data_IF_054134366186
#
_entry.id   IF_054134366186
#
_cell.length_a   1.000
_cell.length_b   1.000
_cell.length_c   1.000
_cell.angle_alpha   90.00
_cell.angle_beta   90.00
_cell.angle_gamma   90.00
#
_symmetry.space_group_name_H-M   'P 1'
#
loop_
_entity.id
_entity.type
_entity.pdbx_description
1 polymer ?
#
# COMPACT_ATOMS: atom_id res chain seq x y z
N UNK A 1 -11.15 1.33 -2.28
CA UNK A 1 -10.02 0.97 -3.84
C UNK A 1 -9.90 2.01 -4.83
N UNK A 2 -10.81 3.10 -4.88
CA UNK A 2 -10.76 4.27 -5.93
C UNK A 2 -9.50 5.19 -5.43
N UNK A 3 -9.20 5.52 -3.86
CA UNK A 3 -8.04 6.48 -3.52
C UNK A 3 -6.84 5.72 -3.77
N UNK A 4 -6.62 4.22 -3.72
CA UNK A 4 -5.56 3.38 -3.91
C UNK A 4 -4.94 3.29 -5.16
N UNK A 5 -6.41 3.44 -6.35
CA UNK A 5 -5.73 3.54 -7.81
C UNK A 5 -5.07 4.86 -8.08
N UNK A 6 -6.12 6.26 -7.33
CA UNK A 6 -5.82 7.51 -7.74
C UNK A 6 -4.63 7.65 -7.19
N UNK A 7 -3.76 7.32 -6.26
CA UNK A 7 -2.46 7.39 -5.76
C UNK A 7 -1.59 7.07 -6.56
N UNK A 8 -1.69 5.75 -6.84
CA UNK A 8 -0.79 4.50 -8.31
C UNK A 8 -0.87 5.36 -8.80
N UNK A 9 -2.19 5.85 -9.69
CA UNK A 9 -1.69 6.79 -11.23
C UNK A 9 -1.13 7.80 -10.83
N UNK A 10 -1.38 8.86 -9.89
CA UNK A 10 -0.41 10.01 -9.66
C UNK A 10 0.85 9.95 -9.67
N UNK A 11 1.08 8.94 -9.00
CA UNK A 11 2.64 8.38 -9.09
C UNK A 11 3.15 8.43 -10.76
N UNK A 12 2.36 7.49 -11.22
CA UNK A 12 2.68 7.06 -12.90
C UNK A 12 2.69 8.50 -13.72
N UNK A 13 1.97 9.50 -13.53
CA UNK A 13 1.77 10.62 -14.56
C UNK A 13 2.25 11.84 -14.06
N UNK A 14 2.74 11.96 -12.52
CA UNK A 14 3.59 12.79 -11.56
C UNK A 14 5.26 12.36 -12.80
N UNK A 15 5.69 11.21 -12.99
CA UNK A 15 6.98 10.65 -13.49
C UNK A 15 6.89 10.43 -15.00
N UNK A 16 5.79 10.38 -15.53
CA UNK A 16 6.10 10.19 -17.26
C UNK A 16 5.32 11.70 -17.84
N UNK A 17 5.25 12.63 -16.94
CA UNK A 17 5.03 14.20 -17.43
C UNK A 17 5.97 15.05 -17.61
N UNK A 18 7.22 14.22 -16.14
CA UNK A 18 8.24 15.17 -15.85
C UNK A 18 9.07 14.82 -17.15
N UNK A 19 9.57 15.77 -18.23
CA UNK A 19 9.88 15.76 -19.52
C UNK A 19 11.89 16.03 -18.99
N UNK A 20 12.22 17.05 -17.73
CA UNK A 20 13.13 17.09 -17.68
C UNK A 20 13.94 15.63 -16.71
N UNK A 21 14.82 14.84 -17.60
CA UNK A 21 15.57 13.74 -16.58
C UNK A 21 16.42 14.09 -15.14
N UNK A 22 16.65 14.88 -15.00
CA UNK A 22 17.10 15.33 -13.57
C UNK A 22 16.15 15.72 -12.59
N UNK A 23 15.76 15.95 -13.03
CA UNK A 23 13.94 16.38 -12.00
C UNK A 23 13.45 14.88 -12.11
N UNK A 24 13.39 14.26 -13.03
CA UNK A 24 12.11 12.96 -12.89
C UNK A 24 13.52 11.67 -12.40
N UNK A 25 14.53 12.00 -11.96
CA UNK A 25 15.53 11.62 -10.79
C UNK A 25 14.88 11.96 -9.27
N UNK A 26 14.81 13.03 -9.26
CA UNK A 26 14.46 13.60 -7.79
C UNK A 26 13.23 13.47 -7.19
N UNK A 27 12.33 13.39 -8.33
CA UNK A 27 10.80 12.76 -8.49
C UNK A 27 11.07 11.34 -7.35
N UNK A 28 11.24 10.38 -8.33
CA UNK A 28 12.05 8.91 -8.14
C UNK A 28 12.20 8.93 -6.74
N UNK A 29 13.56 9.27 -6.42
CA UNK A 29 13.69 9.72 -4.87
C UNK A 29 12.74 9.92 -3.98
N UNK A 30 12.26 11.15 -4.43
CA UNK A 30 11.16 11.64 -3.59
C UNK A 30 9.86 10.59 -3.05
N UNK A 31 9.51 9.76 -4.09
CA UNK A 31 8.53 8.93 -3.95
C UNK A 31 9.19 7.27 -3.21
N UNK A 32 10.61 7.11 -3.47
CA UNK A 32 10.87 6.64 -2.33
C UNK A 32 10.95 6.84 -1.14
N UNK A 33 11.21 7.78 -0.49
CA UNK A 33 11.53 8.70 0.50
C UNK A 33 9.83 8.80 1.14
N UNK A 34 8.96 8.95 0.34
CA UNK A 34 7.71 9.51 0.84
C UNK A 34 6.82 7.50 1.04
N UNK A 35 7.30 6.72 0.07
CA UNK A 35 7.02 5.27 0.32
C UNK A 35 7.83 4.89 2.35
N UNK A 36 9.14 5.18 2.40
CA UNK A 36 9.33 5.33 3.53
C UNK A 36 9.14 5.17 4.30
N UNK A 37 8.64 6.69 4.36
CA UNK A 37 7.61 7.00 5.73
C UNK A 37 6.25 6.17 5.63
N UNK A 38 5.40 6.33 4.71
CA UNK A 38 4.47 5.49 4.69
C UNK A 38 4.45 4.18 5.64
N UNK A 39 6.03 3.65 4.98
CA UNK A 39 5.97 2.15 5.92
C UNK A 39 6.36 2.32 7.57
N UNK A 40 6.89 3.49 8.03
CA UNK A 40 6.91 3.81 9.43
C UNK A 40 6.68 4.40 10.09
N UNK A 41 5.09 4.68 9.28
CA UNK A 41 3.99 4.80 9.85
C UNK A 41 2.55 4.21 9.67
N UNK A 42 3.34 2.37 9.44
CA UNK A 42 2.45 1.65 9.23
C UNK A 42 1.05 1.42 8.44
N UNK A 43 1.06 2.53 7.55
CA UNK A 43 0.60 2.74 6.47
C UNK A 43 0.83 2.28 5.03
N UNK A 44 0.82 1.16 5.13
CA UNK A 44 1.02 -0.07 4.31
C UNK A 44 0.16 0.08 3.04
N UNK A 45 -1.26 0.63 2.75
CA UNK A 45 -1.99 1.06 1.75
C UNK A 45 -1.50 1.96 0.60
N UNK A 46 -1.20 3.09 1.63
CA UNK A 46 -0.37 4.19 0.97
C UNK A 46 1.30 3.73 0.01
N UNK A 47 1.94 3.04 0.82
CA UNK A 47 3.04 2.63 0.35
C UNK A 47 2.95 1.89 -0.65
N UNK A 48 2.29 0.69 -0.46
CA UNK A 48 2.05 -0.11 -2.00
C UNK A 48 1.37 0.94 -2.92
N UNK A 49 0.71 1.20 -2.75
CA UNK A 49 0.31 2.53 -3.80
C UNK A 49 1.30 3.23 -4.55
N UNK A 50 2.37 3.68 -3.94
CA UNK A 50 3.22 4.47 -4.47
C UNK A 50 4.44 3.32 -5.30
N UNK A 51 5.05 2.54 -4.31
CA UNK A 51 5.40 1.10 -4.95
C UNK A 51 4.85 0.66 -6.05
N UNK A 52 3.17 0.30 -6.34
CA UNK A 52 2.87 -0.38 -7.52
C UNK A 52 3.07 1.10 -8.75
N UNK A 53 2.75 1.94 -8.70
CA UNK A 53 2.87 3.43 -9.33
C UNK A 53 4.55 3.19 -10.00
N UNK A 54 5.45 3.28 -9.51
CA UNK A 54 6.73 2.92 -9.91
C UNK A 54 6.80 2.11 -10.62
N UNK A 55 7.04 0.46 -10.17
CA UNK A 55 6.64 -0.64 -10.78
C UNK A 55 6.01 -0.68 -12.48
N UNK A 56 4.89 0.00 -12.55
CA UNK A 56 4.03 0.38 -13.47
C UNK A 56 5.07 0.18 -14.74
N UNK A 57 4.55 -0.35 -16.40
CA UNK A 57 5.06 -0.71 -16.87
C UNK A 57 5.52 0.98 -17.74
N UNK A 58 4.79 2.03 -17.60
CA UNK A 58 5.32 3.57 -18.16
C UNK A 58 6.18 4.30 -17.38
N UNK A 59 6.71 3.71 -16.10
CA UNK A 59 7.65 4.12 -15.60
C UNK A 59 8.53 3.31 -15.10
N UNK A 60 8.71 1.93 -14.76
CA UNK A 60 9.44 0.94 -15.14
C UNK A 60 10.46 0.93 -16.30
N UNK A 61 9.59 1.16 -17.55
CA UNK A 61 10.56 1.20 -18.74
C UNK A 61 11.67 2.39 -19.10
N UNK A 62 11.48 3.33 -18.27
CA UNK A 62 12.09 4.76 -18.11
C UNK A 62 13.84 4.06 -18.07
N UNK A 63 14.00 3.34 -18.39
CA UNK A 63 15.57 3.45 -18.36
C UNK A 63 16.64 4.12 -17.98
N UNK A 64 16.88 5.16 -18.92
CA UNK A 64 18.16 6.03 -18.47
C UNK A 64 17.80 6.85 -16.80
N UNK A 65 16.29 6.97 -16.53
CA UNK A 65 16.01 7.54 -15.26
C UNK A 65 16.62 6.74 -14.33
N UNK A 66 16.09 5.31 -14.55
CA UNK A 66 16.43 4.41 -13.72
C UNK A 66 18.36 4.47 -13.23
N UNK A 67 18.85 4.56 -14.40
CA UNK A 67 20.34 4.10 -14.54
C UNK A 67 20.71 5.52 -13.27
N UNK A 68 20.16 6.98 -13.61
CA UNK A 68 20.60 7.84 -12.84
C UNK A 68 20.25 7.91 -11.27
N UNK A 69 19.26 7.12 -10.47
CA UNK A 69 18.87 6.63 -9.56
C UNK A 69 20.27 6.06 -8.58
N UNK A 70 20.73 7.08 -8.02
CA UNK A 70 21.75 6.20 -6.86
C UNK A 70 21.39 5.07 -6.25
N UNK A 71 22.75 5.00 -6.36
CA UNK A 71 22.46 2.71 -5.71
C UNK A 71 21.68 2.91 -4.40
N UNK A 72 22.04 3.90 -3.80
CA UNK A 72 21.19 3.74 -1.95
C UNK A 72 19.91 3.91 -2.46
N UNK A 73 19.43 4.50 -3.34
CA UNK A 73 17.58 4.52 -3.58
C UNK A 73 17.12 3.56 -4.57
N UNK A 74 18.42 3.07 -4.90
CA UNK A 74 18.14 1.51 -5.59
C UNK A 74 17.38 0.48 -5.27
N UNK A 75 18.46 0.18 -4.28
CA UNK A 75 18.60 -1.00 -2.73
C UNK A 75 17.12 -0.83 -2.08
N UNK A 76 16.83 0.69 -1.20
CA UNK A 76 15.34 1.02 -0.80
C UNK A 76 14.12 0.14 -1.86
N UNK A 77 14.45 0.70 -3.05
CA UNK A 77 13.45 0.33 -3.87
C UNK A 77 13.07 -1.32 -3.76
N UNK A 78 14.34 -1.79 -4.55
CA UNK A 78 14.15 -3.23 -4.60
C UNK A 78 13.93 -4.06 -2.87
N UNK A 79 14.66 -3.64 -1.96
CA UNK A 79 13.96 -3.69 -0.71
C UNK A 79 12.03 -3.81 -0.94
N UNK A 80 11.84 -2.47 -0.95
CA UNK A 80 10.34 -2.32 -0.83
C UNK A 80 9.48 -3.14 -1.98
N UNK A 81 10.42 -3.30 -3.38
CA UNK A 81 9.48 -4.48 -4.13
C UNK A 81 9.43 -5.71 -3.54
N UNK A 82 10.04 -6.13 -3.03
CA UNK A 82 10.12 -7.43 -2.26
C UNK A 82 9.11 -7.80 -1.04
N UNK A 83 8.61 -6.89 -0.78
CA UNK A 83 7.67 -6.56 0.66
C UNK A 83 6.70 -6.73 -0.42
N UNK A 84 5.99 -7.01 -1.81
CA UNK A 84 5.17 -6.74 -2.86
C UNK A 84 5.21 -7.90 -3.27
N UNK A 85 5.82 -9.22 -3.43
CA UNK A 85 6.27 -10.46 -3.86
C UNK A 85 4.22 -11.22 -3.15
N UNK A 86 3.87 -11.43 -4.53
CA UNK A 86 2.74 -12.27 -5.05
C UNK A 86 2.63 -13.45 -4.24
N UNK A 87 4.41 -14.42 -4.22
CA UNK A 87 4.14 -15.54 -3.76
C UNK A 87 3.96 -16.27 -3.17
N UNK A 88 3.36 -17.39 -2.58
CA UNK A 88 2.66 -17.96 -1.90
C UNK A 88 1.48 -16.80 -0.93
N UNK A 89 0.27 -16.52 -1.66
CA UNK A 89 -0.28 -15.76 -1.43
C UNK A 89 0.26 -14.70 -0.36
N UNK A 90 1.08 -13.92 -0.97
CA UNK A 90 1.73 -12.10 -0.48
C UNK A 90 2.72 -12.71 0.91
N UNK A 91 2.84 -13.65 1.24
CA UNK A 91 3.48 -14.50 2.64
C UNK A 91 4.40 -12.98 3.20
N UNK A 92 5.48 -12.59 2.23
CA UNK A 92 5.62 -11.45 2.91
C UNK A 92 5.19 -10.30 3.74
N UNK A 93 4.30 -9.48 3.11
CA UNK A 93 3.40 -8.72 3.66
C UNK A 93 3.29 -9.45 4.58
N UNK A 94 2.39 -10.75 4.63
CA UNK A 94 1.55 -11.32 5.77
C UNK A 94 2.17 -10.96 6.70
N UNK A 95 3.63 -11.79 6.97
CA UNK A 95 4.38 -12.15 8.08
C UNK A 95 4.88 -11.04 8.86
N UNK A 96 4.79 -9.63 7.74
CA UNK A 96 5.28 -8.05 8.70
C UNK A 96 4.06 -7.71 9.20
N UNK A 97 2.38 -7.58 8.45
CA UNK A 97 1.33 -7.41 9.31
C UNK A 97 1.25 -8.16 11.05
N UNK A 98 1.45 -9.37 10.82
CA UNK A 98 1.43 -10.43 11.82
C UNK A 98 2.33 -9.61 12.81
N UNK A 99 3.12 -9.06 13.04
CA UNK A 99 4.58 -8.40 13.90
C UNK A 99 4.46 -7.08 13.77
N UNK A 100 3.76 -6.14 13.63
CA UNK A 100 3.36 -4.97 13.49
C UNK A 100 2.25 -4.61 14.56
N UNK A 101 2.45 -3.33 15.54
CA UNK A 101 1.51 -2.99 16.43
C UNK A 101 0.52 -2.24 15.68
N UNK A 102 -1.02 -2.09 16.29
CA UNK A 102 -1.68 -1.25 15.86
C UNK A 102 -1.23 -0.04 16.23
N UNK A 103 -1.62 1.12 15.48
CA UNK A 103 -2.60 1.59 14.06
C UNK A 103 -1.94 0.82 12.85
N UNK A 104 -2.21 0.45 11.85
CA UNK A 104 -1.85 -0.16 10.74
C UNK A 104 -2.70 -0.08 9.78
N UNK A 105 -2.94 0.88 8.76
CA UNK A 105 -3.80 0.85 7.79
C UNK A 105 -3.17 -0.58 6.71
N UNK A 106 -4.06 -1.06 6.71
CA UNK A 106 -3.40 -2.44 5.79
C UNK A 106 -3.68 -2.41 4.09
N UNK A 107 -2.77 -2.60 3.78
CA UNK A 107 -2.94 -2.97 1.83
C UNK A 107 -4.83 -3.62 1.65
N UNK A 108 -5.15 -2.77 1.14
CA UNK A 108 -6.95 -3.17 1.51
C UNK A 108 -7.54 -3.85 -0.08
N UNK A 109 -6.65 -3.45 -1.24
CA UNK A 109 -6.32 -4.37 -2.33
C UNK A 109 -6.43 -5.80 -1.78
N UNK A 110 -5.23 -6.85 -1.18
CA UNK A 110 -5.43 -7.83 -0.55
C UNK A 110 -6.40 -8.51 0.10
N UNK A 111 -6.50 -7.98 1.33
CA UNK A 111 -7.50 -8.17 2.28
C UNK A 111 -9.15 -8.35 1.39
N UNK A 112 -9.63 -7.33 0.90
CA UNK A 112 -10.86 -7.31 -0.57
C UNK A 112 -10.60 -8.43 -1.51
N UNK A 113 -9.43 -8.94 -1.89
CA UNK A 113 -9.51 -10.26 -2.45
C UNK A 113 -9.50 -11.58 -1.75
N UNK A 114 -9.17 -11.10 -0.65
CA UNK A 114 -9.80 -12.69 0.43
C UNK A 114 -10.88 -12.58 1.47
N UNK A 115 -11.41 -11.73 1.12
CA UNK A 115 -12.93 -11.63 1.35
C UNK A 115 -13.75 -12.09 0.35
N UNK A 116 -13.86 -11.65 -0.98
CA UNK A 116 -14.13 -12.33 -2.30
C UNK A 116 -13.69 -14.08 -2.11
N UNK A 117 -12.39 -14.21 -2.13
CA UNK A 117 -12.42 -15.59 -2.14
C UNK A 117 -12.99 -16.41 -1.05
N UNK A 118 -13.15 -16.18 0.07
CA UNK A 118 -14.23 -16.31 1.35
C UNK A 118 -15.39 -16.55 1.54
N UNK A 119 -15.77 -15.12 0.60
CA UNK A 119 -17.39 -15.34 0.29
C UNK A 119 -17.86 -16.31 -0.79
N UNK A 120 -17.38 -16.32 -1.95
CA UNK A 120 -17.22 -16.97 -2.94
C UNK A 120 -17.24 -18.73 -2.81
N UNK A 121 -15.85 -18.84 -2.08
CA UNK A 121 -15.55 -20.42 -2.27
C UNK A 121 -16.25 -20.96 -0.67
N UNK A 122 -16.85 -20.26 -0.24
CA UNK A 122 -17.51 -21.03 1.32
C UNK A 122 -18.86 -20.62 1.40
N UNK A 123 -19.90 -21.66 1.65
CA UNK A 123 -21.64 -21.52 1.66
C UNK A 123 -21.43 -20.55 2.89
N UNK A 124 -22.54 -19.71 3.01
CA UNK A 124 -22.88 -18.96 4.35
C UNK A 124 -23.76 -19.83 5.33
N UNK A 125 -24.25 -21.07 5.01
CA UNK A 125 -24.90 -22.05 5.48
C UNK A 125 -24.27 -23.59 4.81
N UNK A 126 -24.69 -24.40 6.09
CA UNK A 126 -24.22 -25.61 5.75
C UNK A 126 -25.37 -26.57 6.39
N UNK A 127 -26.26 -27.29 5.56
CA UNK A 127 -27.37 -27.95 6.33
C UNK A 127 -28.28 -26.89 7.44
N UNK A 128 -28.81 -25.89 6.81
CA UNK A 128 -29.60 -24.90 7.42
C UNK A 128 -29.04 -24.48 8.67
N UNK A 129 -27.49 -24.19 8.68
CA UNK A 129 -26.86 -23.94 9.82
C UNK A 129 -25.51 -23.11 9.60
N UNK A 130 -25.63 -22.14 10.15
CA UNK A 130 -24.72 -20.95 9.68
C UNK A 130 -22.95 -21.23 9.95
N UNK A 131 -22.05 -21.20 8.86
CA UNK A 131 -20.80 -21.32 8.91
C UNK A 131 -20.09 -20.64 9.37
N UNK A 132 -19.80 -20.94 10.63
CA UNK A 132 -18.84 -20.53 11.89
C UNK A 132 -17.21 -20.07 11.33
N UNK A 133 -17.23 -20.96 10.59
CA UNK A 133 -15.72 -20.81 9.91
C UNK A 133 -15.37 -20.08 8.97
N UNK A 134 -16.58 -19.62 7.92
CA UNK A 134 -16.55 -18.52 7.18
C UNK A 134 -16.96 -17.24 7.92
N UNK A 135 -17.01 -17.33 9.17
CA UNK A 135 -17.50 -15.95 9.87
C UNK A 135 -16.26 -15.47 10.43
N UNK A 136 -15.48 -16.78 11.17
CA UNK A 136 -14.41 -16.46 11.63
C UNK A 136 -13.27 -15.61 10.56
N UNK A 137 -13.17 -16.41 9.57
CA UNK A 137 -12.02 -15.73 8.62
C UNK A 137 -12.44 -14.15 8.10
N UNK A 138 -13.58 -13.99 7.95
CA UNK A 138 -14.38 -12.91 7.70
C UNK A 138 -13.89 -11.62 9.43
N UNK A 139 -14.18 -12.40 9.88
CA UNK A 139 -13.81 -11.35 10.84
C UNK A 139 -12.65 -11.21 11.38
N UNK A 140 -11.61 -12.06 10.92
CA UNK A 140 -10.30 -11.23 11.39
C UNK A 140 -9.54 -10.43 10.11
N UNK A 141 -10.64 -9.87 9.24
CA UNK A 141 -10.25 -8.90 8.21
C UNK A 141 -11.06 -7.68 9.10
N UNK A 142 -11.98 -7.74 9.29
CA UNK A 142 -12.67 -6.35 9.97
C UNK A 142 -11.99 -6.19 11.49
N UNK A 143 -11.69 -7.14 12.18
CA UNK A 143 -10.45 -6.31 13.14
C UNK A 143 -9.54 -5.58 12.80
N UNK A 144 -8.78 -6.21 12.04
CA UNK A 144 -7.67 -5.32 11.37
C UNK A 144 -7.72 -3.98 10.80
N UNK A 145 -9.11 -3.81 10.08
CA UNK A 145 -9.78 -2.45 9.21
C UNK A 145 -10.49 -1.59 10.21
N UNK A 146 -10.79 -2.27 11.59
CA UNK A 146 -11.64 -1.48 12.76
C UNK A 146 -10.17 -0.76 13.48
N UNK A 147 -9.34 -1.25 13.88
CA UNK A 147 -8.31 -0.95 14.50
C UNK A 147 -8.02 -0.15 14.30
N UNK A 148 -8.19 0.59 12.25
CA UNK A 148 -7.62 1.45 11.73
C UNK A 148 -8.07 2.64 11.50
N UNK A 149 -9.60 2.02 11.62
CA UNK A 149 -10.85 3.32 11.59
C UNK A 149 -11.05 4.21 12.62
N UNK A 150 -10.30 3.54 14.08
CA UNK A 150 -11.30 4.25 15.30
C UNK A 150 -9.98 5.35 15.71
N UNK A 151 -9.32 4.48 15.24
CA UNK A 151 -7.86 6.12 15.35
C UNK A 151 -7.48 6.89 14.35
N UNK A 152 -8.58 6.91 13.66
CA UNK A 152 -8.16 7.74 12.32
C UNK A 152 -9.46 9.07 12.66
N UNK A 153 -10.02 8.95 13.38
CA UNK A 153 -10.90 10.33 14.45
C UNK A 153 -9.92 10.95 15.05
N UNK A 154 -10.40 12.40 14.44
CA UNK A 154 -8.78 13.40 15.07
C UNK A 154 -8.89 13.66 16.44
N UNK A 155 -8.35 13.54 17.24
CA UNK A 155 -7.90 13.55 18.35
C UNK A 155 -7.40 14.99 18.46
N UNK A 156 -8.36 16.10 19.19
CA UNK A 156 -7.69 17.46 19.00
C UNK A 156 -6.27 18.33 19.32
N UNK A 157 -5.48 17.17 19.54
CA UNK A 157 -4.57 17.63 19.62
C UNK A 157 -2.33 17.07 18.97
N UNK A 158 -2.30 17.78 18.33
CA UNK A 158 -1.04 16.94 17.60
C UNK A 158 -0.97 15.75 16.65
N UNK A 159 -0.59 16.11 15.33
CA UNK A 159 0.98 16.50 14.77
C UNK A 159 1.00 16.49 13.53
N UNK A 160 1.29 17.10 12.25
CA UNK A 160 1.89 16.83 11.41
C UNK A 160 1.86 15.51 10.50
N UNK A 161 1.13 14.58 10.89
CA UNK A 161 0.52 13.11 10.06
C UNK A 161 -0.32 13.72 8.97
N UNK A 162 -1.60 14.41 8.85
CA UNK A 162 -2.26 15.30 8.12
C UNK A 162 -1.12 15.95 6.76
N UNK A 163 -0.69 16.80 7.44
CA UNK A 163 0.41 17.16 6.11
C UNK A 163 0.99 16.36 5.01
N UNK A 164 1.17 15.27 5.29
CA UNK A 164 1.93 13.95 4.05
C UNK A 164 0.52 13.70 3.35
N UNK A 165 -0.66 13.46 4.01
CA UNK A 165 -1.85 13.26 3.61
C UNK A 165 -2.35 13.92 2.33
N UNK A 166 -2.09 15.33 2.81
CA UNK A 166 -2.67 16.67 2.37
C UNK A 166 -1.69 17.28 1.15
N UNK A 167 -0.62 16.86 1.30
CA UNK A 167 0.32 17.46 -0.25
C UNK A 167 -0.19 15.97 -1.20
N UNK A 168 -0.37 15.15 -0.69
CA UNK A 168 -0.79 13.69 -1.78
C UNK A 168 -2.56 13.84 -2.25
N UNK A 169 -2.80 15.47 -1.80
CA UNK A 169 -4.19 15.67 -2.04
C UNK A 169 -4.28 16.87 -2.75
N UNK A 170 -3.27 17.76 -3.10
CA UNK A 170 -3.42 18.98 -3.47
C UNK A 170 -2.44 18.99 -4.72
N UNK A 171 -2.06 18.00 -5.10
CA UNK A 171 -1.06 17.66 -6.54
C UNK A 171 -1.96 16.76 -7.38
#
# INVERSE_FOLDING_TARGET
LRRFNQVQLWVVTEVCLCGQLSKRVQLLKKFIKIAAHCREFKNLNSFFAIIMGMSNPAVSRLSQTWEKLPTKFKKFYAEFESMMDPSRNHRSYRLTVTKLEPPIIPFMPLLLKDMTFTHEGNKTFIDNMVNFEKMFITNKVLVLTRSSWVMSRPSTSKSFHIHVLFKIQYF
#
